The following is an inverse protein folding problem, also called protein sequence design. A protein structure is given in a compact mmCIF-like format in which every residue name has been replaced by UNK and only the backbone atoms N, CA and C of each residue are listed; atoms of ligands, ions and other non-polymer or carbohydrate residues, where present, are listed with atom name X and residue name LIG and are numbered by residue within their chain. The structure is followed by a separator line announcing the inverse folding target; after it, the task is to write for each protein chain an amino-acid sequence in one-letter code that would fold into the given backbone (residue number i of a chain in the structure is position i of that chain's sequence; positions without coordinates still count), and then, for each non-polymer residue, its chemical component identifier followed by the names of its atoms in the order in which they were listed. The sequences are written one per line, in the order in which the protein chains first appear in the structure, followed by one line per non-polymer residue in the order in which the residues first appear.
data_IF_592438042164
#
_entry.id   IF_592438042164
#
_cell.length_a   1.000
_cell.length_b   1.000
_cell.length_c   1.000
_cell.angle_alpha   90.00
_cell.angle_beta   90.00
_cell.angle_gamma   90.00
#
_symmetry.space_group_name_H-M   'P 1'
#
loop_
_entity.id
_entity.type
_entity.pdbx_description
1 polymer ?
#
# COMPACT_ATOMS: atom_id res chain seq x y z
N UNK A 1 6.75 0.94 -22.79
CA UNK A 1 6.77 2.14 -22.77
C UNK A 1 5.86 2.66 -23.67
N UNK A 2 4.35 3.68 -22.74
CA UNK A 2 3.85 4.19 -23.54
C UNK A 2 4.20 5.48 -24.50
N UNK A 3 5.44 5.51 -24.46
CA UNK A 3 5.44 7.22 -25.34
C UNK A 3 5.90 6.79 -26.94
N UNK A 4 6.12 5.59 -27.16
CA UNK A 4 6.71 5.10 -29.00
C UNK A 4 7.58 5.03 -29.36
N UNK A 5 8.17 4.54 -30.39
CA UNK A 5 9.45 4.74 -31.03
C UNK A 5 10.23 6.15 -31.18
N UNK A 6 9.25 7.48 -31.66
CA UNK A 6 9.71 8.59 -32.08
C UNK A 6 9.87 9.35 -30.78
N UNK A 7 9.38 8.86 -29.33
CA UNK A 7 10.33 9.28 -28.07
C UNK A 7 11.76 8.71 -27.30
N UNK A 8 11.71 7.64 -28.13
CA UNK A 8 12.88 6.97 -27.95
C UNK A 8 14.06 6.87 -29.15
N UNK A 9 13.15 7.75 -30.45
CA UNK A 9 14.53 8.17 -30.95
C UNK A 9 15.00 9.90 -30.73
N UNK A 10 13.64 10.41 -30.07
CA UNK A 10 14.16 11.75 -29.78
C UNK A 10 15.08 12.15 -28.38
N UNK A 11 14.97 10.61 -27.45
CA UNK A 11 15.56 10.72 -26.36
C UNK A 11 16.97 10.15 -26.70
N UNK A 12 17.25 9.01 -27.75
CA UNK A 12 18.54 8.84 -28.04
C UNK A 12 19.65 9.88 -28.55
N UNK A 13 18.62 10.88 -29.74
CA UNK A 13 19.63 12.08 -29.65
C UNK A 13 20.13 13.77 -28.65
N UNK A 14 18.81 13.41 -28.19
CA UNK A 14 19.53 14.08 -26.51
C UNK A 14 20.12 13.72 -25.87
N UNK A 15 20.38 12.17 -25.92
CA UNK A 15 21.85 11.74 -24.69
C UNK A 15 23.03 11.63 -26.06
N UNK A 16 22.77 11.56 -26.91
CA UNK A 16 24.03 11.99 -27.83
C UNK A 16 24.88 13.52 -28.00
N UNK A 17 23.68 14.20 -28.16
CA UNK A 17 24.08 15.00 -27.92
C UNK A 17 24.83 15.64 -26.65
N UNK A 18 24.25 15.42 -26.10
CA UNK A 18 24.67 15.62 -24.42
C UNK A 18 26.06 15.11 -24.09
N UNK A 19 26.25 13.85 -24.50
CA UNK A 19 27.66 12.92 -24.27
C UNK A 19 28.82 13.73 -25.49
N UNK A 20 28.13 14.33 -26.38
CA UNK A 20 29.62 15.62 -27.45
C UNK A 20 29.76 16.73 -26.24
N UNK A 21 28.59 17.29 -26.02
CA UNK A 21 28.76 18.65 -25.00
C UNK A 21 29.93 18.01 -23.75
N UNK A 22 29.85 17.19 -22.82
CA UNK A 22 30.18 16.68 -21.71
C UNK A 22 31.48 16.63 -22.15
N UNK A 23 32.12 16.51 -23.29
CA UNK A 23 34.02 16.54 -23.66
C UNK A 23 34.25 18.07 -23.89
N UNK A 24 33.05 19.05 -24.09
CA UNK A 24 34.15 20.63 -24.06
C UNK A 24 33.63 20.56 -22.88
N UNK A 25 32.39 20.07 -21.52
CA UNK A 25 32.00 21.01 -20.86
C UNK A 25 32.50 19.99 -19.52
N UNK A 26 33.29 21.14 -18.79
CA UNK A 26 34.31 20.38 -17.47
C UNK A 26 35.92 19.99 -17.69
N UNK A 27 36.09 19.81 -16.13
CA UNK A 27 37.24 18.68 -16.07
C UNK A 27 37.04 17.45 -15.35
N UNK A 28 36.31 15.96 -15.84
CA UNK A 28 36.17 15.12 -15.53
C UNK A 28 37.68 14.49 -14.72
N UNK A 29 37.28 13.65 -13.67
CA UNK A 29 38.39 12.91 -12.63
C UNK A 29 38.08 11.68 -13.22
N UNK A 30 39.29 10.60 -13.43
CA UNK A 30 38.66 9.20 -13.70
C UNK A 30 38.02 8.62 -12.53
N UNK A 31 38.61 9.32 -11.05
CA UNK A 31 37.60 9.04 -9.85
C UNK A 31 35.57 8.96 -9.87
N UNK A 32 35.47 9.64 -10.44
CA UNK A 32 33.91 10.35 -10.60
C UNK A 32 33.03 9.01 -11.38
N UNK A 33 33.90 8.44 -12.28
CA UNK A 33 33.41 7.15 -12.61
C UNK A 33 33.31 5.72 -12.26
N UNK A 34 34.42 5.83 -11.60
CA UNK A 34 34.38 5.12 -10.05
C UNK A 34 33.63 4.72 -9.68
N UNK A 35 33.25 5.59 -9.04
CA UNK A 35 32.06 6.03 -7.96
C UNK A 35 30.77 5.79 -8.88
N UNK A 36 30.30 6.55 -9.92
CA UNK A 36 29.34 5.88 -10.52
C UNK A 36 29.41 4.39 -10.71
N UNK A 37 30.22 3.78 -11.43
CA UNK A 37 30.32 2.39 -11.81
C UNK A 37 30.04 1.34 -10.30
N UNK A 38 30.62 1.97 -9.34
CA UNK A 38 30.86 1.25 -8.06
C UNK A 38 28.90 1.21 -7.65
N UNK A 39 28.29 2.46 -7.61
CA UNK A 39 27.44 2.50 -7.37
C UNK A 39 25.88 1.92 -8.09
N UNK A 40 26.27 1.62 -9.46
CA UNK A 40 25.66 0.70 -10.51
C UNK A 40 26.06 -0.67 -9.94
N UNK A 41 26.58 -1.21 -9.91
CA UNK A 41 27.07 -2.66 -9.14
C UNK A 41 26.85 -2.63 -7.97
N UNK A 42 26.42 -1.61 -6.86
CA UNK A 42 25.92 -1.72 -5.82
C UNK A 42 23.93 -2.43 -6.16
N UNK A 43 23.52 -1.54 -6.72
CA UNK A 43 22.17 -0.74 -6.86
C UNK A 43 21.84 -2.80 -7.60
N UNK A 44 22.99 -3.07 -8.42
CA UNK A 44 22.44 -4.03 -9.36
C UNK A 44 22.54 -5.34 -8.48
N UNK A 45 23.36 -5.45 -7.55
CA UNK A 45 23.79 -6.13 -6.09
C UNK A 45 22.17 -6.38 -5.76
N UNK A 46 22.16 -5.39 -5.13
CA UNK A 46 20.99 -5.29 -4.62
C UNK A 46 19.34 -5.44 -4.94
N UNK A 47 18.82 -5.64 -6.06
CA UNK A 47 18.03 -5.87 -6.76
C UNK A 47 18.22 -7.33 -6.73
N UNK A 48 18.95 -7.80 -7.09
CA UNK A 48 19.57 -9.24 -7.51
C UNK A 48 19.14 -10.01 -5.74
N UNK A 49 19.68 -9.00 -4.74
CA UNK A 49 19.44 -9.79 -3.38
C UNK A 49 17.63 -9.71 -3.30
N UNK A 50 16.91 -8.85 -3.47
CA UNK A 50 16.16 -8.07 -3.38
C UNK A 50 14.82 -9.47 -3.99
N UNK A 51 15.10 -9.86 -5.19
CA UNK A 51 14.42 -10.90 -6.05
C UNK A 51 14.47 -12.13 -5.56
N UNK A 52 15.55 -12.39 -4.71
CA UNK A 52 15.96 -13.76 -4.15
C UNK A 52 15.32 -13.41 -2.99
N UNK A 53 15.52 -13.04 -2.24
CA UNK A 53 14.66 -12.59 -1.03
C UNK A 53 13.12 -12.68 -1.11
N UNK A 54 12.66 -12.08 -2.33
CA UNK A 54 11.05 -12.17 -2.77
C UNK A 54 10.36 -13.71 -3.12
N UNK A 55 11.29 -14.72 -4.12
CA UNK A 55 11.54 -16.14 -4.11
C UNK A 55 11.16 -16.45 -3.05
N UNK A 56 12.18 -16.38 -2.03
CA UNK A 56 11.80 -17.26 -1.18
C UNK A 56 11.01 -17.60 0.08
N UNK A 57 10.07 -16.26 0.07
CA UNK A 57 8.87 -15.63 0.85
C UNK A 57 7.99 -16.20 -0.38
N UNK A 58 7.95 -16.55 -1.49
CA UNK A 58 6.72 -17.27 -2.12
C UNK A 58 6.73 -18.77 -1.64
N UNK A 59 8.11 -19.16 -2.24
CA UNK A 59 8.24 -20.36 -2.08
C UNK A 59 7.91 -20.91 -0.03
N UNK A 60 8.51 -20.20 0.18
CA UNK A 60 7.82 -20.19 1.92
C UNK A 60 6.24 -20.50 2.02
N UNK A 61 5.38 -19.54 1.38
CA UNK A 61 3.98 -19.52 1.50
C UNK A 61 3.39 -20.55 0.61
N UNK A 62 4.22 -21.65 -0.24
CA UNK A 62 3.63 -22.06 -0.91
C UNK A 62 4.03 -24.03 0.12
N UNK A 63 5.15 -23.70 0.37
CA UNK A 63 5.63 -24.97 1.20
C UNK A 63 4.52 -25.23 2.51
N UNK A 64 3.81 -23.91 3.28
CA UNK A 64 2.87 -23.55 4.24
C UNK A 64 2.04 -23.23 3.86
N UNK A 65 1.06 -24.04 3.05
CA UNK A 65 -0.47 -23.04 2.31
C UNK A 65 -1.10 -23.83 3.57
N UNK A 66 -1.22 -25.21 4.07
CA UNK A 66 -2.24 -25.03 4.95
C UNK A 66 -2.26 -24.64 6.32
N UNK A 67 -1.24 -23.61 6.87
CA UNK A 67 -1.01 -22.88 7.90
C UNK A 67 -1.74 -21.70 7.80
N UNK A 68 -2.43 -21.48 9.05
CA UNK A 68 -3.60 -20.33 9.30
C UNK A 68 -2.69 -19.30 8.66
N UNK A 69 -1.53 -18.65 9.33
CA UNK A 69 -1.27 -17.38 8.87
C UNK A 69 -0.93 -17.00 7.35
N UNK A 70 -0.73 -18.39 6.82
CA UNK A 70 -0.56 -17.97 5.08
C UNK A 70 -1.86 -17.82 4.57
N UNK A 71 -3.17 -18.93 5.11
CA UNK A 71 -4.39 -18.44 4.32
C UNK A 71 -4.53 -17.38 4.32
N UNK A 72 -4.18 -16.72 6.15
CA UNK A 72 -4.41 -15.06 6.21
C UNK A 72 -3.79 -14.56 5.32
N UNK A 73 -3.06 -14.32 4.71
CA UNK A 73 -2.15 -13.85 3.97
C UNK A 73 -2.60 -14.01 2.63
N UNK A 74 -2.77 -14.83 2.51
CA UNK A 74 -3.66 -15.48 0.66
C UNK A 74 -5.34 -14.34 0.55
N UNK A 75 -5.95 -14.72 2.35
CA UNK A 75 -7.45 -13.94 2.42
C UNK A 75 -6.73 -12.28 2.29
N UNK A 76 -5.78 -11.42 2.89
CA UNK A 76 -5.29 -10.13 2.41
C UNK A 76 -4.91 -9.78 1.10
N UNK A 77 -4.14 -10.79 0.08
CA UNK A 77 -4.09 -10.44 -0.78
C UNK A 77 -5.22 -10.73 -1.69
N UNK A 78 -6.20 -11.53 -1.53
CA UNK A 78 -7.77 -10.93 -2.51
C UNK A 78 -7.99 -9.96 -2.47
N UNK A 79 -7.85 -8.92 -1.98
CA UNK A 79 -8.50 -7.81 -1.58
C UNK A 79 -8.15 -6.73 -2.67
N UNK A 80 -8.96 -6.37 -3.61
CA UNK A 80 -8.81 -5.88 -4.51
C UNK A 80 -7.46 -4.59 -4.73
N UNK A 81 -6.61 -4.42 -5.42
CA UNK A 81 -5.86 -3.26 -4.74
C UNK A 81 -4.64 -3.65 -3.81
N UNK A 82 -4.73 -4.45 -3.12
CA UNK A 82 -3.54 -5.10 -1.89
C UNK A 82 -2.68 -5.95 -3.13
N UNK A 83 -1.10 -6.22 -3.21
CA UNK A 83 -1.24 -7.27 -3.67
C UNK A 83 -0.09 -8.21 -3.08
N UNK A 84 0.40 -9.52 -3.31
CA UNK A 84 1.05 -10.50 -2.21
C UNK A 84 2.37 -9.98 -1.23
N UNK A 85 2.91 -8.99 -1.75
CA UNK A 85 3.94 -8.43 -0.53
C UNK A 85 3.74 -7.73 0.16
N UNK A 86 2.43 -6.43 0.00
CA UNK A 86 1.93 -6.05 0.83
C UNK A 86 0.76 -6.57 1.61
N UNK A 87 0.71 -7.82 1.32
CA UNK A 87 -0.36 -8.79 2.26
C UNK A 87 0.58 -8.89 2.97
N UNK A 88 1.52 -10.30 2.57
CA UNK A 88 2.52 -10.53 3.33
C UNK A 88 3.28 -10.01 4.63
N UNK A 89 3.57 -7.99 4.12
CA UNK A 89 3.60 -7.32 5.13
C UNK A 89 2.25 -6.76 5.98
N UNK A 90 1.48 -6.76 5.70
CA UNK A 90 0.39 -6.45 6.60
C UNK A 90 0.03 -7.58 7.45
N UNK A 91 0.19 -8.82 7.28
CA UNK A 91 0.19 -9.73 8.12
C UNK A 91 1.62 -9.88 8.75
N UNK A 92 2.72 -9.70 8.81
CA UNK A 92 3.56 -9.97 9.62
C UNK A 92 3.70 -8.85 10.80
N UNK A 93 3.14 -7.52 9.90
CA UNK A 93 2.67 -6.20 10.92
C UNK A 93 1.77 -6.69 11.99
N UNK A 94 0.54 -7.34 11.90
CA UNK A 94 -0.56 -7.85 12.42
C UNK A 94 0.08 -8.84 13.42
N UNK A 95 0.80 -9.82 13.24
CA UNK A 95 0.97 -10.89 13.96
C UNK A 95 0.09 -11.77 13.79
N UNK A 96 -0.50 -12.13 15.00
CA UNK A 96 -1.63 -12.89 15.65
C UNK A 96 -2.99 -12.18 15.80
N UNK A 97 -3.88 -12.43 14.98
CA UNK A 97 -5.33 -11.82 14.59
C UNK A 97 -5.67 -11.38 15.98
N UNK A 98 -6.06 -13.01 16.54
CA UNK A 98 -7.02 -13.24 16.97
C UNK A 98 -6.87 -11.95 18.83
N UNK A 99 -5.63 -11.17 18.68
CA UNK A 99 -5.48 -9.81 19.67
C UNK A 99 -6.48 -9.08 19.10
N UNK A 100 -7.34 -8.57 17.85
CA UNK A 100 -8.20 -7.77 17.27
C UNK A 100 -9.72 -8.39 18.07
N UNK A 101 -9.91 -8.15 18.93
CA UNK A 101 -11.65 -8.27 19.21
C UNK A 101 -12.78 -7.13 18.07
N UNK A 102 -12.15 -5.80 17.67
CA UNK A 102 -13.10 -4.86 16.93
C UNK A 102 -12.37 -4.10 15.99
N UNK A 103 -13.06 -4.04 14.77
CA UNK A 103 -12.30 -3.13 13.76
C UNK A 103 -11.38 -1.69 14.18
N UNK A 104 -12.14 -1.14 14.82
CA UNK A 104 -11.49 -0.69 15.75
C UNK A 104 -9.66 -0.70 16.63
N UNK A 105 -9.20 -1.56 16.89
CA UNK A 105 -8.28 -1.91 17.55
C UNK A 105 -7.26 -2.09 16.56
N UNK A 106 -7.80 -2.82 15.19
CA UNK A 106 -7.07 -3.00 14.46
C UNK A 106 -6.16 -1.35 13.42
N UNK A 107 -6.69 -0.42 13.13
CA UNK A 107 -6.64 0.98 12.50
C UNK A 107 -6.37 1.22 13.57
N UNK A 108 -6.09 1.62 14.62
CA UNK A 108 -5.34 2.04 16.00
C UNK A 108 -4.36 1.59 15.96
N UNK A 109 -4.19 0.01 15.96
CA UNK A 109 -2.88 -0.54 15.95
C UNK A 109 -1.54 0.18 14.64
N UNK A 110 -2.36 0.29 13.51
CA UNK A 110 -1.45 0.75 12.41
C UNK A 110 -1.52 2.19 12.52
N UNK A 111 -2.48 2.74 13.88
CA UNK A 111 -1.90 4.26 13.81
C UNK A 111 -2.22 5.38 12.74
N UNK A 112 -3.55 4.56 12.40
CA UNK A 112 -4.58 5.81 11.14
C UNK A 112 -5.61 6.46 12.05
N UNK A 113 -5.34 6.60 13.46
CA UNK A 113 -6.76 7.22 14.68
C UNK A 113 -5.59 8.94 14.32
N UNK A 114 -6.66 9.70 14.73
CA UNK A 114 -6.17 11.01 15.03
C UNK A 114 -5.49 11.29 15.87
N UNK A 115 -4.21 11.84 16.14
CA UNK A 115 -3.63 11.62 17.60
C UNK A 115 -4.22 12.90 18.07
N UNK A 116 -4.39 12.82 19.71
CA UNK A 116 -4.66 13.38 20.63
C UNK A 116 -3.78 14.74 20.83
N UNK A 117 -3.95 15.94 20.71
CA UNK A 117 -3.41 17.11 20.92
C UNK A 117 -4.34 17.92 21.71
N UNK A 118 -4.42 17.61 22.95
CA UNK A 118 -4.78 18.26 23.94
C UNK A 118 -3.83 18.49 25.15
N UNK A 119 -4.32 19.78 25.89
CA UNK A 119 -3.48 19.70 27.15
C UNK A 119 -4.34 21.16 27.80
N UNK A 120 -4.86 20.20 28.87
CA UNK A 120 -5.67 21.22 30.17
C UNK A 120 -6.74 22.08 29.58
N UNK A 121 -6.46 23.21 28.59
CA UNK A 121 -7.39 24.01 28.52
C UNK A 121 -7.32 24.35 26.96
N UNK A 122 -6.28 23.36 26.13
CA UNK A 122 -6.49 23.64 24.83
C UNK A 122 -6.79 22.37 24.09
N UNK A 123 -7.50 22.52 23.22
CA UNK A 123 -8.00 21.53 22.14
C UNK A 123 -7.78 21.99 20.30
N UNK A 124 -6.20 21.27 20.42
CA UNK A 124 -5.79 21.70 18.96
C UNK A 124 -7.10 20.86 18.19
N UNK A 125 -7.35 22.10 16.71
CA UNK A 125 -8.49 21.93 15.80
C UNK A 125 -7.76 21.09 14.71
N UNK A 126 -6.35 21.43 14.65
CA UNK A 126 -5.52 20.48 13.25
C UNK A 126 -4.60 19.45 14.02
N UNK A 127 -5.49 17.98 13.56
CA UNK A 127 -5.08 17.04 14.28
C UNK A 127 -4.24 16.50 13.09
N UNK A 128 -3.35 15.25 13.31
CA UNK A 128 -2.60 14.56 12.25
C UNK A 128 -2.70 13.09 12.76
N UNK A 129 -2.66 12.22 11.34
CA UNK A 129 -2.36 10.77 12.04
C UNK A 129 -1.53 10.06 13.72
N UNK A 130 -2.06 9.26 13.89
CA UNK A 130 -1.21 8.68 15.62
C UNK A 130 -0.12 8.28 14.87
N UNK A 131 1.29 8.67 15.62
CA UNK A 131 2.50 7.97 14.96
C UNK A 131 2.71 6.55 16.34
N UNK A 132 1.63 6.50 16.62
CA UNK A 132 1.72 5.46 17.77
C UNK A 132 1.61 3.68 17.48
N UNK A 133 1.36 3.70 16.11
CA UNK A 133 1.09 2.50 15.52
C UNK A 133 2.20 2.05 14.70
N UNK A 134 1.75 0.95 13.96
CA UNK A 134 3.39 0.48 13.46
C UNK A 134 3.04 1.60 11.69
N UNK A 135 4.41 2.10 11.53
CA UNK A 135 5.13 2.91 10.42
C UNK A 135 4.89 2.40 9.53
N UNK A 136 5.35 0.69 9.32
CA UNK A 136 5.40 0.00 7.49
C UNK A 136 3.89 -0.37 7.57
N UNK A 137 3.31 -0.96 8.19
CA UNK A 137 1.65 -0.90 7.94
C UNK A 137 0.66 0.15 7.04
N UNK A 138 1.47 1.50 7.71
CA UNK A 138 1.10 2.47 7.57
C UNK A 138 1.56 3.10 6.01
N UNK A 139 2.73 2.74 5.80
CA UNK A 139 2.77 3.07 4.43
C UNK A 139 2.80 2.23 3.99
N UNK A 140 2.37 0.80 3.85
CA UNK A 140 1.76 -0.24 2.97
C UNK A 140 0.29 0.48 2.68
N UNK A 141 -0.54 0.39 3.74
CA UNK A 141 -2.01 0.73 3.35
C UNK A 141 -1.95 2.47 3.04
N UNK A 142 -1.13 3.05 2.54
CA UNK A 142 -1.21 4.57 1.60
C UNK A 142 -0.72 4.59 0.50
N UNK A 143 0.28 3.19 -0.04
CA UNK A 143 0.49 3.02 -1.24
C UNK A 143 -0.85 2.10 -1.98
N UNK A 144 -1.41 1.12 -0.47
CA UNK A 144 -2.74 0.36 -1.47
C UNK A 144 -4.09 1.08 -1.28
N UNK A 145 -3.91 2.09 -0.70
CA UNK A 145 -4.90 2.94 -0.71
C UNK A 145 -4.97 3.73 -2.20
N UNK A 146 -3.89 4.42 -2.42
CA UNK A 146 -3.29 5.09 -3.78
C UNK A 146 -3.66 3.87 -5.14
N UNK A 147 -2.96 2.68 -4.97
CA UNK A 147 -3.48 1.72 -6.27
C UNK A 147 -5.17 1.76 -5.74
N UNK A 148 -6.11 1.26 -5.09
CA UNK A 148 -7.26 1.40 -5.04
C UNK A 148 -8.05 2.08 -5.91
N UNK A 149 -7.78 3.58 -5.41
CA UNK A 149 -8.67 4.71 -6.01
C UNK A 149 -7.63 4.88 -7.50
N UNK A 150 -6.83 4.20 -7.83
CA UNK A 150 -6.44 4.28 -9.11
C UNK A 150 -7.23 3.88 -10.37
N UNK A 151 -7.38 4.27 -11.48
CA UNK A 151 -8.43 4.10 -12.43
C UNK A 151 -8.83 2.68 -12.69
N UNK A 152 -8.59 1.63 -12.52
CA UNK A 152 -8.88 0.00 -13.08
C UNK A 152 -8.76 -0.43 -11.65
N UNK A 153 -8.38 -0.18 -10.49
CA UNK A 153 -8.64 -1.15 -9.68
C UNK A 153 -9.54 -1.37 -8.32
N UNK A 154 -10.18 -0.37 -8.10
CA UNK A 154 -11.32 -0.33 -7.08
C UNK A 154 -12.44 0.58 -7.35
N UNK A 155 -13.07 0.53 -7.60
CA UNK A 155 -14.64 1.05 -8.84
C UNK A 155 -15.58 1.88 -7.35
N UNK A 156 -15.53 0.81 -5.98
CA UNK A 156 -16.11 1.06 -5.02
C UNK A 156 -15.43 1.93 -3.87
N UNK A 157 -13.87 1.70 -3.96
CA UNK A 157 -13.05 2.66 -2.98
C UNK A 157 -12.70 3.78 -3.91
N UNK A 158 -12.94 4.22 -5.22
CA UNK A 158 -12.61 4.93 -6.21
C UNK A 158 -13.80 6.27 -5.49
N UNK A 159 -14.91 5.80 -6.20
CA UNK A 159 -16.10 6.63 -5.72
C UNK A 159 -16.23 6.74 -4.12
N UNK A 160 -16.24 6.18 -3.27
CA UNK A 160 -15.75 6.58 -2.11
C UNK A 160 -14.90 7.41 -1.97
N UNK A 161 -13.67 7.91 -2.35
CA UNK A 161 -12.65 8.72 -2.03
C UNK A 161 -12.89 10.48 -2.78
N UNK A 162 -13.58 9.89 -3.94
CA UNK A 162 -14.04 11.13 -4.72
C UNK A 162 -15.48 11.90 -4.12
N UNK A 163 -16.01 11.29 -3.46
CA UNK A 163 -17.30 12.08 -2.33
C UNK A 163 -16.92 12.61 -0.83
N UNK A 164 -15.37 11.89 -0.62
CA UNK A 164 -14.71 12.30 0.63
C UNK A 164 -14.08 13.84 0.22
N UNK A 165 -13.68 13.63 -0.80
CA UNK A 165 -12.93 15.05 -1.76
C UNK A 165 -13.92 16.08 -1.93
N UNK A 166 -15.32 15.97 -2.08
CA UNK A 166 -16.27 16.75 -1.94
C UNK A 166 -16.09 17.72 -0.49
N UNK A 167 -16.14 16.86 1.11
CA UNK A 167 -16.01 17.76 1.86
C UNK A 167 -14.97 17.61 2.89
N UNK A 168 -13.42 17.58 2.26
CA UNK A 168 -12.27 17.01 2.92
C UNK A 168 -10.74 17.34 1.79
N UNK A 169 -9.56 17.87 2.28
CA UNK A 169 -8.61 17.66 1.83
C UNK A 169 -8.53 16.13 1.01
N UNK A 170 -7.67 16.08 0.13
CA UNK A 170 -7.36 15.41 -1.17
C UNK A 170 -6.49 13.95 0.52
N UNK A 171 -5.38 14.88 1.22
CA UNK A 171 -4.89 13.16 1.82
C UNK A 171 -5.66 13.07 3.10
N UNK A 172 -6.53 13.76 3.50
CA UNK A 172 -7.45 13.32 4.71
C UNK A 172 -8.78 12.24 3.89
N UNK A 173 -9.28 12.78 2.65
CA UNK A 173 -9.95 11.73 1.96
C UNK A 173 -9.38 10.39 1.75
N UNK A 174 -7.84 10.51 1.29
CA UNK A 174 -7.16 9.43 1.64
C UNK A 174 -7.21 8.88 2.49
N UNK A 175 -6.68 9.02 3.76
CA UNK A 175 -6.87 8.92 5.50
C UNK A 175 -8.13 7.85 5.43
N UNK A 176 -9.58 8.68 4.88
CA UNK A 176 -10.59 7.47 5.16
C UNK A 176 -10.36 6.40 4.27
N UNK A 177 -10.07 6.69 2.88
CA UNK A 177 -9.97 5.03 2.33
C UNK A 177 -8.91 4.45 2.98
N UNK A 178 -7.60 4.48 3.57
CA UNK A 178 -7.26 3.56 4.20
C UNK A 178 -8.13 3.15 5.52
N UNK A 179 -8.96 3.62 6.22
CA UNK A 179 -9.18 3.78 7.60
C UNK A 179 -10.22 2.44 6.40
N UNK A 180 -10.50 2.42 5.85
CA UNK A 180 -12.37 1.68 4.78
C UNK A 180 -11.72 0.57 4.39
N UNK A 181 -10.06 0.24 3.91
CA UNK A 181 -9.27 -0.80 3.45
C UNK A 181 -8.89 -1.37 4.66
N UNK A 182 -8.43 -0.98 6.06
CA UNK A 182 -8.52 -1.30 7.37
C UNK A 182 -9.10 -2.44 7.73
N UNK A 183 -10.63 -1.75 7.81
CA UNK A 183 -12.16 -2.28 8.45
C UNK A 183 -12.07 -3.73 7.15
N UNK A 184 -11.94 -3.60 5.67
CA UNK A 184 -11.78 -4.82 4.86
C UNK A 184 -11.02 -5.72 5.35
N UNK A 185 -9.98 -5.90 5.62
CA UNK A 185 -8.74 -6.41 6.16
C UNK A 185 -9.71 -7.13 7.21
N UNK A 186 -10.04 -6.42 8.56
CA UNK A 186 -10.48 -7.24 9.53
C UNK A 186 -11.33 -7.72 9.23
N UNK A 187 -12.67 -7.51 7.96
CA UNK A 187 -13.83 -8.54 8.02
C UNK A 187 -13.70 -9.72 7.33
N UNK A 188 -12.20 -9.58 5.86
CA UNK A 188 -12.14 -10.68 5.81
C UNK A 188 -11.32 -11.63 5.92
N UNK A 189 -10.33 -11.47 7.10
CA UNK A 189 -9.88 -11.90 8.67
C UNK A 189 -10.46 -12.75 9.52
N UNK A 190 -11.33 -11.82 9.92
CA UNK A 190 -12.49 -12.48 10.57
C UNK A 190 -13.83 -13.53 10.23
N UNK A 191 -14.09 -13.04 9.05
CA UNK A 191 -14.70 -14.40 8.27
C UNK A 191 -14.18 -15.11 7.39
N UNK A 192 -12.75 -15.04 7.50
CA UNK A 192 -11.73 -16.33 7.10
C UNK A 192 -12.48 -17.06 5.46
N UNK A 193 -12.82 -15.38 4.71
CA UNK A 193 -13.33 -15.90 3.19
C UNK A 193 -12.58 -14.79 2.71
N UNK A 194 -12.44 -15.05 1.29
CA UNK A 194 -11.71 -13.98 -0.03
C UNK A 194 -12.68 -12.80 0.16
N UNK A 195 -12.01 -11.80 -0.27
CA UNK A 195 -12.67 -10.85 -0.39
C UNK A 195 -13.43 -10.58 -1.99
N UNK A 196 -14.63 -10.33 -1.54
CA UNK A 196 -15.62 -10.04 -2.84
C UNK A 196 -15.91 -8.17 -2.93
N UNK A 197 -16.16 -7.80 -3.91
CA UNK A 197 -16.17 -6.63 -4.38
C UNK A 197 -17.23 -6.67 -4.54
N UNK A 198 -18.30 -5.65 -3.47
CA UNK A 198 -19.73 -5.56 -3.42
C UNK A 198 -19.75 -4.09 -3.04
N UNK A 199 -21.15 -3.65 -4.13
CA UNK A 199 -21.10 -2.49 -3.51
C UNK A 199 -21.34 -1.39 -2.16
N UNK A 200 -22.18 -0.60 -2.19
CA UNK A 200 -22.78 -0.33 -0.53
C UNK A 200 -24.16 -0.22 -0.29
N UNK A 201 -25.10 -0.67 -1.54
CA UNK A 201 -25.92 -0.72 -1.49
C UNK A 201 -26.40 -2.97 -1.53
N UNK A 202 -25.52 -3.74 -1.96
CA UNK A 202 -25.84 -4.72 -1.96
C UNK A 202 -24.88 -5.12 -0.74
N UNK A 203 -24.01 -4.76 0.22
CA UNK A 203 -23.54 -4.68 1.42
C UNK A 203 -24.45 -4.18 2.76
N UNK A 204 -25.59 -3.59 1.97
CA UNK A 204 -26.43 -2.96 2.87
C UNK A 204 -28.14 -3.94 2.86
N UNK A 205 -28.12 -5.15 1.78
CA UNK A 205 -28.93 -5.86 1.58
C UNK A 205 -28.91 -7.04 2.64
N UNK A 206 -27.30 -7.26 2.19
CA UNK A 206 -26.79 -8.50 2.60
C UNK A 206 -27.00 -8.91 3.90
N UNK A 207 -26.65 -7.40 4.51
CA UNK A 207 -26.83 -7.17 6.14
C UNK A 207 -28.14 -7.27 6.80
N UNK A 208 -29.29 -6.81 6.08
CA UNK A 208 -30.43 -6.61 6.15
C UNK A 208 -31.51 -8.10 6.43
N UNK A 209 -30.62 -9.19 5.34
CA UNK A 209 -31.39 -10.02 4.76
C UNK A 209 -30.67 -11.20 6.13
N UNK A 210 -29.24 -10.62 6.21
CA UNK A 210 -28.80 -11.27 7.74
C UNK A 210 -29.51 -11.40 8.94
N UNK A 211 -29.71 -10.12 9.29
CA UNK A 211 -30.70 -9.68 10.42
C UNK A 211 -32.26 -10.09 10.69
N UNK A 212 -32.47 -10.49 9.54
CA UNK A 212 -33.98 -11.31 9.47
C UNK A 212 -33.60 -12.73 9.32
N UNK A 213 -32.98 -13.30 9.36
CA UNK A 213 -32.54 -14.35 9.56
C UNK A 213 -32.11 -15.22 10.52
N UNK A 214 -31.69 -13.95 11.82
CA UNK A 214 -30.98 -14.30 13.43
C UNK A 214 -32.35 -13.78 14.14
N UNK A 215 -33.19 -13.33 13.80
CA UNK A 215 -34.06 -12.54 14.31
C UNK A 215 -35.60 -13.46 14.34
#
# INVERSE_FOLDING_TARGET
SHRGLKYAEEKYNELMEAAALASSFGKYLESSFEIIQMNIEFIDLFNQKIESILVKIKDFTLQYEDDNFIKQIHLVDSIKGIGFISAVTLMCEIGDFSAFKKPKQLYAYFGLDPAVKESGQFKGTRISMSKRGSSLARRVLFTVALVCISAFNNPVLKEYYEKKKESKPKMVALGAVMHKISNIIFAVLRDMKPFILRTPDEHREAHKKYLRLVA
#
